data_IF_971055830454
#
_entry.id   IF_971055830454
#
_cell.length_a   1.000
_cell.length_b   1.000
_cell.length_c   1.000
_cell.angle_alpha   90.00
_cell.angle_beta   90.00
_cell.angle_gamma   90.00
#
_symmetry.space_group_name_H-M   'P 1'
#
loop_
_entity.id
_entity.type
_entity.pdbx_description
1 polymer ?
#
# COMPACT_ATOMS: atom_id res chain seq x y z
N UNK A 1 15.67 -49.85 -0.10
CA UNK A 1 14.86 -49.59 1.10
C UNK A 1 13.68 -48.70 0.86
N UNK A 2 12.54 -49.55 0.27
CA UNK A 2 11.40 -48.47 -0.08
C UNK A 2 10.86 -47.86 0.97
N UNK A 3 10.41 -46.38 1.20
CA UNK A 3 9.89 -46.37 2.46
C UNK A 3 8.65 -46.34 2.48
N UNK A 4 8.22 -46.75 3.57
CA UNK A 4 6.28 -46.59 3.39
C UNK A 4 6.41 -45.08 3.18
N UNK A 5 4.40 -45.85 2.33
CA UNK A 5 3.62 -44.89 2.00
C UNK A 5 3.84 -43.54 3.15
N UNK A 6 3.30 -44.34 4.15
CA UNK A 6 3.10 -43.28 5.56
C UNK A 6 4.41 -42.27 5.56
N UNK A 7 5.45 -42.99 5.60
CA UNK A 7 6.86 -42.56 5.60
C UNK A 7 6.99 -41.08 4.50
N UNK A 8 6.65 -41.28 3.88
CA UNK A 8 6.35 -40.50 2.48
C UNK A 8 5.12 -39.48 2.67
N UNK A 9 4.13 -39.54 3.03
CA UNK A 9 3.30 -39.15 3.51
C UNK A 9 3.49 -37.52 4.55
N UNK A 10 4.19 -38.02 5.80
CA UNK A 10 4.46 -37.79 7.45
C UNK A 10 5.52 -36.82 6.65
N UNK A 11 6.83 -36.92 5.88
CA UNK A 11 8.04 -36.52 5.38
C UNK A 11 7.00 -35.01 4.05
N UNK A 12 6.12 -35.40 3.60
CA UNK A 12 5.50 -34.66 2.62
C UNK A 12 4.94 -33.21 3.72
N UNK A 13 4.25 -34.14 4.90
CA UNK A 13 3.28 -32.83 5.45
C UNK A 13 4.50 -32.35 6.38
N UNK A 14 5.28 -32.40 6.58
CA UNK A 14 6.60 -31.77 7.12
C UNK A 14 7.34 -30.81 6.43
N UNK A 15 7.57 -31.15 5.02
CA UNK A 15 8.03 -30.32 3.93
C UNK A 15 6.89 -29.21 3.93
N UNK A 16 6.03 -29.31 3.99
CA UNK A 16 4.98 -28.52 3.84
C UNK A 16 4.70 -27.52 5.03
N UNK A 17 4.65 -27.81 6.68
CA UNK A 17 5.07 -27.15 7.45
C UNK A 17 5.92 -26.05 7.31
N UNK A 18 7.51 -26.91 6.82
CA UNK A 18 8.41 -26.37 6.90
C UNK A 18 8.02 -24.68 6.10
N UNK A 19 8.09 -25.31 4.70
CA UNK A 19 7.51 -24.10 3.98
C UNK A 19 6.14 -22.89 4.23
N UNK A 20 5.36 -23.83 5.05
CA UNK A 20 4.16 -22.84 5.33
C UNK A 20 4.71 -21.15 6.62
N UNK A 21 5.92 -22.06 7.25
CA UNK A 21 6.62 -21.63 8.32
C UNK A 21 7.26 -20.22 7.48
N UNK A 22 8.34 -20.83 6.66
CA UNK A 22 8.83 -19.99 5.74
C UNK A 22 8.74 -18.95 5.01
N UNK A 23 6.95 -19.16 4.79
CA UNK A 23 6.37 -18.38 3.51
C UNK A 23 5.76 -17.15 4.81
N UNK A 24 5.35 -17.39 5.87
CA UNK A 24 4.78 -16.75 6.60
C UNK A 24 6.34 -15.59 7.63
N UNK A 25 7.59 -16.19 8.02
CA UNK A 25 8.45 -15.43 8.33
C UNK A 25 8.92 -14.72 7.16
N UNK A 26 8.72 -14.77 5.76
CA UNK A 26 9.09 -13.93 4.66
C UNK A 26 8.24 -13.15 4.88
N UNK A 27 6.65 -12.89 5.17
CA UNK A 27 5.50 -11.88 5.10
C UNK A 27 5.98 -11.26 6.21
N UNK A 28 6.42 -11.56 7.35
CA UNK A 28 6.69 -11.19 8.50
C UNK A 28 7.76 -10.27 8.59
N UNK A 29 9.12 -10.80 8.04
CA UNK A 29 10.16 -10.07 7.96
C UNK A 29 10.11 -9.08 6.72
N UNK A 30 9.24 -9.32 5.50
CA UNK A 30 8.99 -8.65 4.54
C UNK A 30 7.65 -7.47 4.24
N UNK A 31 8.20 -6.37 5.57
CA UNK A 31 6.21 -5.28 5.46
C UNK A 31 6.47 -4.56 4.67
N UNK A 32 4.94 -4.50 3.89
CA UNK A 32 4.62 -3.56 2.92
C UNK A 32 5.53 -3.07 1.43
N UNK A 33 6.19 -3.75 1.13
CA UNK A 33 6.79 -3.51 -0.12
C UNK A 33 6.43 -4.18 -1.07
N UNK A 34 6.08 -3.74 -2.25
CA UNK A 34 5.39 -4.30 -3.52
C UNK A 34 5.78 -4.67 -4.26
N UNK A 35 7.58 -4.27 -4.11
CA UNK A 35 8.13 -5.69 -5.20
C UNK A 35 8.29 -6.81 -5.05
N UNK A 36 8.06 -7.28 -3.93
CA UNK A 36 7.53 -8.71 -3.51
C UNK A 36 6.32 -9.45 -3.63
N UNK A 37 5.40 -8.78 -4.02
CA UNK A 37 4.51 -9.15 -4.27
C UNK A 37 3.85 -10.29 -5.77
N UNK A 38 5.00 -10.29 -6.47
CA UNK A 38 5.48 -10.68 -7.44
C UNK A 38 6.03 -12.11 -6.97
N UNK A 39 6.83 -11.69 -6.47
CA UNK A 39 7.75 -12.93 -6.22
C UNK A 39 6.87 -14.16 -5.38
N UNK A 40 6.52 -13.49 -4.38
CA UNK A 40 5.41 -14.16 -3.05
C UNK A 40 4.10 -14.79 -3.89
N UNK A 41 3.74 -14.33 -5.04
CA UNK A 41 2.59 -14.76 -5.92
C UNK A 41 2.65 -15.79 -6.54
N UNK A 42 4.22 -15.56 -7.29
CA UNK A 42 5.07 -16.89 -8.29
C UNK A 42 5.24 -18.21 -7.35
N UNK A 43 5.74 -17.69 -5.78
CA UNK A 43 5.95 -19.04 -4.80
C UNK A 43 4.56 -19.57 -3.82
N UNK A 44 3.32 -19.06 -4.30
CA UNK A 44 1.94 -19.49 -3.79
C UNK A 44 1.46 -20.05 -4.70
N UNK A 45 1.67 -20.05 -6.20
CA UNK A 45 1.17 -20.70 -7.50
C UNK A 45 1.54 -21.40 -7.80
N UNK A 46 2.95 -21.56 -7.21
CA UNK A 46 3.97 -23.24 -7.49
C UNK A 46 3.62 -24.28 -6.57
N UNK A 47 3.45 -23.93 -5.28
CA UNK A 47 2.84 -24.53 -3.94
C UNK A 47 1.45 -25.04 -4.34
N UNK A 48 0.79 -24.13 -4.79
CA UNK A 48 -0.64 -24.86 -5.05
C UNK A 48 -0.64 -25.54 -6.29
N UNK A 49 0.07 -25.72 -7.44
CA UNK A 49 0.41 -26.43 -8.44
C UNK A 49 0.79 -27.86 -7.85
N UNK A 50 1.97 -27.98 -6.83
CA UNK A 50 2.40 -28.93 -6.01
C UNK A 50 1.43 -29.78 -5.18
N UNK A 51 0.67 -29.06 -4.67
CA UNK A 51 -0.08 -29.77 -3.89
C UNK A 51 -1.43 -30.33 -5.12
N UNK A 52 -1.75 -29.82 -5.79
CA UNK A 52 -2.94 -30.18 -7.21
C UNK A 52 -1.58 -31.95 -7.68
N UNK A 53 -0.76 -31.63 -7.89
CA UNK A 53 0.30 -32.90 -8.10
C UNK A 53 0.02 -33.82 -7.61
N UNK A 54 0.61 -33.13 -6.28
CA UNK A 54 0.35 -34.57 -5.29
C UNK A 54 -0.79 -35.30 -4.94
N UNK A 55 -1.63 -34.57 -4.91
CA UNK A 55 -3.40 -35.05 -4.78
C UNK A 55 -3.98 -35.88 -5.90
N UNK A 56 -3.30 -35.30 -7.15
CA UNK A 56 -3.79 -36.11 -8.57
C UNK A 56 -2.84 -37.69 -8.55
N UNK A 57 -1.52 -37.59 -8.08
CA UNK A 57 -0.54 -38.52 -8.05
C UNK A 57 -1.38 -39.69 -6.73
N UNK A 58 -2.05 -38.99 -5.75
CA UNK A 58 -2.40 -40.01 -4.84
C UNK A 58 -3.74 -40.22 -4.82
N UNK A 59 -4.52 -39.77 -5.92
CA UNK A 59 -5.88 -39.84 -6.41
C UNK A 59 -5.87 -40.98 -7.13
N UNK A 60 -4.86 -41.51 -7.87
CA UNK A 60 -4.76 -42.41 -8.62
C UNK A 60 -4.25 -43.53 -8.37
N UNK A 61 -5.04 -44.35 -7.16
CA UNK A 61 -5.00 -45.96 -6.71
C UNK A 61 -3.46 -45.96 -6.09
N UNK A 62 -3.80 -46.05 -4.24
CA UNK A 62 -2.87 -47.07 -3.60
C UNK A 62 -3.54 -46.72 -2.03
N UNK A 63 -3.70 -45.67 -1.60
CA UNK A 63 -3.89 -45.48 -0.60
C UNK A 63 -5.30 -46.67 0.78
N UNK A 64 -5.94 -46.96 -0.32
CA UNK A 64 -7.84 -47.78 0.58
C UNK A 64 -7.31 -49.00 0.93
N UNK A 65 -6.08 -49.56 0.16
CA UNK A 65 -5.71 -50.97 0.68
C UNK A 65 -4.86 -51.20 1.87
N UNK A 66 -4.06 -49.78 1.93
CA UNK A 66 -2.93 -49.87 3.48
C UNK A 66 -3.81 -49.38 4.52
N UNK A 67 -4.63 -48.46 4.52
CA UNK A 67 -5.25 -48.09 5.53
C UNK A 67 -6.34 -49.01 5.80
N UNK A 68 -7.13 -49.76 5.28
CA UNK A 68 -8.14 -50.54 5.57
C UNK A 68 -7.13 -51.93 6.68
N UNK A 69 -6.02 -52.09 6.74
CA UNK A 69 -5.17 -53.15 7.65
C UNK A 69 -4.37 -52.30 8.76
N UNK A 70 -4.62 -50.91 9.30
CA UNK A 70 -4.03 -50.21 10.06
C UNK A 70 -4.60 -49.99 11.12
N UNK A 71 -6.22 -50.19 10.73
CA UNK A 71 -7.56 -50.07 11.72
C UNK A 71 -7.88 -51.31 12.44
N UNK A 72 -7.59 -52.31 12.66
CA UNK A 72 -7.40 -53.75 13.12
C UNK A 72 -7.08 -53.72 14.44
N UNK A 73 -6.25 -52.46 15.26
CA UNK A 73 -6.08 -52.70 16.47
C UNK A 73 -6.59 -51.22 17.51
N UNK A 74 -7.59 -51.53 18.07
CA UNK A 74 -8.20 -50.47 19.51
C UNK A 74 -7.77 -50.50 20.41
N UNK A 75 -7.30 -49.55 20.54
CA UNK A 75 -6.96 -48.67 21.91
C UNK A 75 -7.76 -47.69 22.41
N UNK A 76 -9.11 -48.69 23.31
CA UNK A 76 -9.49 -48.09 24.02
C UNK A 76 -9.16 -46.47 24.75
N UNK A 77 -8.93 -45.40 24.57
CA UNK A 77 -8.63 -44.23 25.19
C UNK A 77 -9.50 -43.66 25.64
N UNK A 78 -10.33 -43.73 26.82
CA UNK A 78 -11.22 -42.75 27.16
C UNK A 78 -10.92 -41.72 27.91
N UNK A 79 -10.82 -40.05 27.46
CA UNK A 79 -10.86 -39.17 27.68
C UNK A 79 -12.10 -38.95 28.79
N UNK A 80 -12.54 -38.84 29.78
CA UNK A 80 -13.82 -38.10 30.41
C UNK A 80 -13.94 -36.69 30.01
N UNK A 81 -15.12 -36.83 29.43
CA UNK A 81 -15.55 -35.18 28.75
C UNK A 81 -16.04 -34.31 30.24
N UNK A 82 -15.31 -33.09 30.68
CA UNK A 82 -15.76 -32.34 31.35
C UNK A 82 -17.14 -31.46 31.38
N UNK A 83 -17.71 -31.27 30.26
CA UNK A 83 -18.85 -30.98 30.14
C UNK A 83 -20.20 -31.64 30.71
N UNK A 84 -19.90 -32.48 30.79
CA UNK A 84 -21.42 -33.49 31.16
C UNK A 84 -22.00 -33.06 32.44
N UNK A 85 -21.12 -32.81 33.18
CA UNK A 85 -21.66 -32.24 34.68
C UNK A 85 -22.72 -30.89 34.74
N UNK A 86 -22.28 -29.77 33.43
CA UNK A 86 -22.55 -28.57 33.74
C UNK A 86 -24.01 -28.65 32.94
N UNK A 87 -24.66 -29.07 31.93
CA UNK A 87 -25.97 -28.90 31.00
C UNK A 87 -26.77 -30.29 31.15
N UNK A 88 -27.50 -29.94 31.83
CA UNK A 88 -28.56 -31.92 32.14
C UNK A 88 -29.14 -31.93 30.55
N UNK A 89 -29.44 -33.48 30.60
CA UNK A 89 -30.01 -34.27 29.77
C UNK A 89 -30.81 -33.36 29.07
N UNK A 90 -31.94 -33.31 27.87
CA UNK A 90 -32.92 -33.21 27.67
C UNK A 90 -33.18 -34.47 26.38
N UNK A 91 -33.95 -35.13 26.35
CA UNK A 91 -34.03 -36.34 25.36
C UNK A 91 -35.70 -35.73 24.74
N UNK A 92 -35.63 -36.33 23.47
CA UNK A 92 -36.98 -36.48 22.62
C UNK A 92 -36.49 -37.27 21.73
N UNK A 93 -36.71 -38.44 21.05
CA UNK A 93 -37.04 -39.33 20.18
C UNK A 93 -38.06 -38.68 19.04
N UNK A 94 -37.46 -39.07 17.81
CA UNK A 94 -38.69 -39.38 16.63
C UNK A 94 -38.07 -39.65 15.38
N UNK A 95 -37.96 -40.85 14.99
CA UNK A 95 -37.97 -41.64 13.94
C UNK A 95 -38.55 -41.07 12.47
N UNK A 96 -38.24 -42.12 11.60
CA UNK A 96 -38.81 -42.08 10.23
C UNK A 96 -38.38 -41.63 8.75
N UNK A 97 -37.35 -42.29 7.98
CA UNK A 97 -37.47 -43.06 6.98
C UNK A 97 -38.87 -42.44 6.09
N UNK A 98 -38.52 -42.70 4.64
CA UNK A 98 -37.80 -43.40 3.72
C UNK A 98 -38.07 -42.79 2.12
N UNK A 99 -37.25 -42.70 1.09
CA UNK A 99 -37.27 -43.71 0.00
C UNK A 99 -37.32 -43.23 -1.21
N UNK A 100 -36.63 -43.25 -2.19
CA UNK A 100 -37.08 -43.71 -3.78
C UNK A 100 -37.37 -42.64 -4.75
N UNK A 101 -36.80 -42.18 -5.79
CA UNK A 101 -35.74 -43.47 -7.01
C UNK A 101 -35.65 -42.26 -8.59
N UNK A 102 -34.90 -42.32 -8.94
CA UNK A 102 -33.77 -42.56 -10.31
C UNK A 102 -35.39 -42.24 -11.41
N UNK A 103 -34.81 -41.47 -12.44
CA UNK A 103 -34.62 -41.97 -13.59
C UNK A 103 -34.48 -40.41 -15.11
N UNK A 104 -33.33 -40.57 -16.01
CA UNK A 104 -32.66 -40.03 -17.08
C UNK A 104 -33.55 -39.84 -18.19
N UNK A 105 -33.67 -38.60 -18.93
CA UNK A 105 -34.01 -38.93 -20.53
C UNK A 105 -32.54 -37.95 -20.95
N UNK A 106 -31.90 -38.72 -21.61
CA UNK A 106 -30.82 -37.95 -22.86
C UNK A 106 -31.04 -37.77 -24.23
N UNK A 107 -30.93 -36.74 -24.81
CA UNK A 107 -30.82 -36.71 -26.14
C UNK A 107 -29.61 -35.69 -26.67
N UNK A 108 -28.15 -35.91 -27.08
CA UNK A 108 -27.20 -35.69 -27.92
C UNK A 108 -27.51 -35.13 -29.31
N UNK A 109 -27.38 -33.69 -29.69
CA UNK A 109 -26.36 -33.22 -31.09
C UNK A 109 -25.67 -32.71 -31.01
N UNK A 110 -24.20 -32.81 -31.46
CA UNK A 110 -23.14 -32.08 -31.83
C UNK A 110 -22.48 -30.81 -32.15
N UNK A 111 -21.95 -30.13 -32.13
CA UNK A 111 -21.07 -29.19 -32.96
C UNK A 111 -21.40 -28.01 -33.43
N UNK A 112 -21.34 -27.09 -33.00
CA UNK A 112 -20.68 -25.72 -33.92
C UNK A 112 -19.62 -24.80 -32.77
N UNK A 113 -18.32 -24.83 -33.44
CA UNK A 113 -17.50 -24.11 -32.72
C UNK A 113 -17.67 -22.30 -32.51
N UNK A 114 -17.94 -21.63 -32.05
CA UNK A 114 -17.17 -20.29 -31.80
C UNK A 114 -16.93 -19.97 -30.49
N UNK A 115 -15.21 -19.76 -30.10
CA UNK A 115 -14.99 -19.20 -29.22
C UNK A 115 -15.04 -17.57 -29.69
N UNK A 116 -15.62 -16.91 -28.80
CA UNK A 116 -15.22 -15.23 -28.55
C UNK A 116 -14.72 -14.72 -26.96
N UNK A 117 -12.92 -15.47 -27.35
CA UNK A 117 -12.04 -14.56 -27.71
C UNK A 117 -12.37 -13.02 -27.03
N UNK A 118 -11.52 -13.29 -25.66
CA UNK A 118 -11.15 -11.96 -24.93
C UNK A 118 -11.31 -10.29 -25.68
N UNK A 119 -11.94 -9.64 -24.89
CA UNK A 119 -12.09 -8.39 -24.97
C UNK A 119 -11.09 -7.99 -23.55
N UNK A 120 -10.12 -8.47 -22.98
CA UNK A 120 -9.04 -7.99 -22.19
C UNK A 120 -8.47 -6.86 -23.64
N UNK A 121 -9.41 -5.85 -23.08
CA UNK A 121 -8.64 -4.19 -23.60
C UNK A 121 -7.40 -4.21 -22.69
N UNK A 122 -6.08 -3.97 -23.29
CA UNK A 122 -4.83 -3.47 -22.80
C UNK A 122 -5.07 -2.51 -22.38
N UNK A 123 -5.44 -2.95 -20.84
CA UNK A 123 -5.13 -1.18 -19.97
C UNK A 123 -4.42 -0.37 -20.66
N UNK A 124 -4.52 0.84 -21.18
CA UNK A 124 -3.85 1.90 -21.62
C UNK A 124 -2.63 2.07 -20.75
N UNK A 125 -1.36 2.03 -21.58
CA UNK A 125 -0.15 2.43 -20.54
C UNK A 125 -0.27 3.51 -19.42
N UNK A 126 -0.91 4.57 -20.04
CA UNK A 126 -1.43 5.67 -19.27
C UNK A 126 -1.97 5.57 -18.02
N UNK A 127 -3.27 4.50 -18.13
CA UNK A 127 -3.64 4.64 -16.49
C UNK A 127 -2.91 3.44 -15.71
N UNK A 128 -1.68 3.00 -16.11
CA UNK A 128 -0.67 2.31 -15.01
C UNK A 128 0.43 3.72 -14.80
N UNK A 129 0.79 4.46 -15.57
CA UNK A 129 1.21 5.48 -15.41
C UNK A 129 0.86 6.72 -14.52
N UNK A 130 -0.21 7.19 -14.80
CA UNK A 130 -1.10 7.97 -13.66
C UNK A 130 -0.80 7.17 -12.16
N UNK A 131 -1.21 5.84 -12.27
CA UNK A 131 -1.20 5.65 -10.49
C UNK A 131 0.49 5.79 -9.54
N UNK A 132 1.22 6.39 -10.26
CA UNK A 132 2.62 6.75 -9.82
C UNK A 132 2.78 8.15 -9.70
N UNK A 133 2.09 9.05 -10.25
CA UNK A 133 2.07 10.38 -10.65
C UNK A 133 1.72 11.03 -9.26
N UNK A 134 2.05 12.32 -8.66
CA UNK A 134 1.45 12.56 -7.17
C UNK A 134 0.55 13.62 -7.76
N UNK A 135 0.75 14.10 -8.47
CA UNK A 135 -0.52 15.55 -9.11
C UNK A 135 -1.03 14.57 -10.88
N UNK A 136 -2.47 14.59 -10.94
CA UNK A 136 -2.54 14.40 -12.18
C UNK A 136 -2.01 15.04 -13.25
N UNK A 137 -2.38 14.66 -14.38
CA UNK A 137 -1.17 15.39 -16.10
C UNK A 137 -2.24 16.11 -16.28
N UNK A 138 -3.01 16.93 -16.07
CA UNK A 138 -3.63 18.04 -16.83
C UNK A 138 -3.90 18.63 -15.10
N UNK A 139 -3.38 18.69 -14.04
CA UNK A 139 -3.60 19.10 -13.19
C UNK A 139 -3.31 20.85 -13.20
N UNK A 140 -3.87 21.75 -12.96
CA UNK A 140 -4.15 23.21 -13.05
C UNK A 140 -3.82 23.65 -11.72
N UNK A 141 -2.68 24.54 -11.03
CA UNK A 141 -2.64 24.74 -9.41
C UNK A 141 -3.05 25.92 -9.34
N UNK A 142 -4.13 26.30 -10.09
CA UNK A 142 -4.55 27.67 -10.50
C UNK A 142 -6.19 26.90 -10.41
N UNK A 143 -6.85 26.29 -10.57
CA UNK A 143 -8.27 25.99 -11.05
C UNK A 143 -8.82 25.85 -9.54
N UNK A 144 -8.63 25.36 -8.37
CA UNK A 144 -8.80 24.69 -7.08
C UNK A 144 -8.63 25.99 -6.50
N UNK A 145 -9.25 26.75 -5.78
CA UNK A 145 -9.50 28.01 -4.47
C UNK A 145 -9.31 27.60 -2.88
N UNK A 146 -9.87 25.58 -2.60
CA UNK A 146 -9.58 25.66 -1.31
C UNK A 146 -10.77 25.84 -0.58
N UNK A 147 -11.13 25.28 0.81
CA UNK A 147 -11.61 26.16 1.79
C UNK A 147 -11.18 25.94 2.97
N UNK A 148 -11.05 27.04 3.95
CA UNK A 148 -10.59 26.92 5.06
C UNK A 148 -11.29 25.95 6.19
N UNK A 149 -10.27 24.61 6.17
CA UNK A 149 -11.12 23.82 7.55
C UNK A 149 -9.77 23.62 8.58
N UNK A 150 -10.53 22.81 9.50
CA UNK A 150 -9.65 22.23 10.78
C UNK A 150 -10.16 20.90 11.00
N UNK A 151 -9.13 20.15 11.05
CA UNK A 151 -9.09 18.82 11.24
C UNK A 151 -8.50 18.43 12.51
N UNK A 152 -8.64 17.07 12.95
CA UNK A 152 -7.46 16.05 14.12
C UNK A 152 -7.15 15.36 13.62
N UNK A 153 -6.79 14.22 14.57
CA UNK A 153 -6.26 13.28 13.93
C UNK A 153 -7.24 11.83 12.78
N UNK A 154 -6.87 11.72 12.25
CA UNK A 154 -7.52 10.81 11.25
C UNK A 154 -7.31 10.58 9.76
N UNK A 155 -8.30 9.68 8.81
CA UNK A 155 -8.17 10.04 7.61
C UNK A 155 -9.15 10.48 6.71
N UNK A 156 -8.44 11.25 5.65
CA UNK A 156 -9.51 12.09 5.01
C UNK A 156 -9.73 12.20 3.37
N UNK A 157 -10.51 12.18 2.91
CA UNK A 157 -10.34 12.58 1.54
C UNK A 157 -10.68 13.48 0.95
N UNK A 158 -9.77 14.47 -0.14
CA UNK A 158 -10.09 15.50 -0.70
C UNK A 158 -11.12 15.04 -1.99
N UNK A 159 -11.37 16.21 -1.71
CA UNK A 159 -13.29 16.70 -2.28
C UNK A 159 -14.40 15.93 -1.75
N UNK A 160 -14.70 15.40 -0.98
CA UNK A 160 -15.56 15.02 -0.04
C UNK A 160 -15.04 15.73 1.54
N UNK A 161 -13.96 15.51 2.50
CA UNK A 161 -13.59 16.00 3.74
C UNK A 161 -13.02 17.48 3.94
N UNK A 162 -12.26 17.15 2.97
CA UNK A 162 -11.39 18.64 2.57
C UNK A 162 -11.65 19.01 0.81
N UNK A 163 -11.69 20.19 0.64
CA UNK A 163 -12.31 20.86 -0.50
C UNK A 163 -10.53 20.73 -1.86
N UNK A 164 -10.83 20.48 -2.28
CA UNK A 164 -9.17 20.78 -3.00
C UNK A 164 -8.68 22.21 -3.23
N UNK A 165 -7.34 22.30 -2.81
CA UNK A 165 -6.89 23.70 -3.40
C UNK A 165 -5.18 23.47 -3.03
N UNK A 166 -4.73 24.52 -3.05
CA UNK A 166 -3.47 24.64 -2.55
C UNK A 166 -3.55 25.37 -0.78
N UNK A 167 -2.91 24.97 0.21
CA UNK A 167 -2.89 24.91 1.64
C UNK A 167 -1.47 25.17 2.22
N UNK A 168 -1.55 26.03 2.92
CA UNK A 168 -0.69 26.42 3.74
C UNK A 168 -1.54 25.45 5.33
N UNK A 169 -0.39 24.26 6.09
CA UNK A 169 -1.50 23.12 6.99
C UNK A 169 -0.48 24.01 7.92
N UNK A 170 -0.73 24.50 9.32
CA UNK A 170 -0.43 24.38 10.31
C UNK A 170 -0.89 23.68 11.48
N UNK A 171 -0.24 23.51 12.95
CA UNK A 171 -1.02 23.32 13.87
C UNK A 171 -0.40 23.90 15.44
N UNK A 172 -1.11 24.18 16.03
CA UNK A 172 -0.77 24.86 17.60
C UNK A 172 -0.58 24.08 18.55
N UNK A 173 -0.45 22.46 18.54
CA UNK A 173 -0.36 21.79 19.63
C UNK A 173 1.47 22.19 19.98
N UNK A 174 1.94 21.81 21.41
CA UNK A 174 2.75 21.13 21.85
C UNK A 174 2.96 19.83 21.16
N UNK A 175 2.14 18.93 21.09
CA UNK A 175 2.34 17.62 20.62
C UNK A 175 2.71 17.92 19.02
N UNK A 176 3.99 16.29 18.83
CA UNK A 176 4.35 16.78 17.36
C UNK A 176 3.58 15.53 16.49
N UNK A 177 3.34 15.46 15.49
CA UNK A 177 2.86 14.27 14.93
C UNK A 177 2.94 14.18 13.44
N UNK A 178 2.38 13.52 12.50
CA UNK A 178 2.95 13.68 11.27
C UNK A 178 1.95 13.90 10.35
N UNK A 179 2.02 14.70 9.17
CA UNK A 179 0.72 14.96 7.99
C UNK A 179 1.86 14.09 6.81
N UNK A 180 0.71 13.30 6.03
CA UNK A 180 1.23 12.29 5.22
C UNK A 180 -0.26 12.77 4.19
N UNK A 181 0.20 12.08 2.55
CA UNK A 181 -0.58 12.70 1.63
C UNK A 181 -0.12 11.49 0.71
N UNK A 182 -1.47 10.85 0.14
CA UNK A 182 -1.54 9.55 -0.84
C UNK A 182 -2.39 10.36 -2.11
N UNK A 183 -1.53 9.58 -3.03
CA UNK A 183 -2.38 10.06 -4.48
C UNK A 183 -3.82 9.51 -4.68
N UNK A 184 -4.63 9.87 -5.38
CA UNK A 184 -6.15 8.58 -5.80
C UNK A 184 -5.59 7.16 -5.65
N UNK A 185 -4.86 6.62 -5.76
CA UNK A 185 -4.55 5.30 -5.85
C UNK A 185 -3.66 4.77 -4.56
N UNK A 186 -3.54 5.10 -3.19
CA UNK A 186 -2.89 5.35 -2.06
C UNK A 186 -1.59 4.94 -2.49
N UNK A 187 -0.73 5.23 -3.12
CA UNK A 187 0.43 6.15 -3.44
C UNK A 187 1.37 7.17 -2.89
N UNK A 188 2.30 6.55 -2.29
CA UNK A 188 2.65 7.86 -1.47
C UNK A 188 3.13 9.22 -2.21
N UNK A 189 2.64 10.35 -1.95
CA UNK A 189 3.28 11.91 -2.11
C UNK A 189 3.84 12.15 -1.69
N UNK A 190 3.74 12.21 0.10
CA UNK A 190 4.44 13.52 1.21
C UNK A 190 4.02 13.06 2.14
N UNK A 191 4.92 13.07 2.88
CA UNK A 191 5.01 12.95 4.57
C UNK A 191 5.99 14.07 5.55
N UNK A 192 5.97 14.31 6.14
CA UNK A 192 6.16 15.20 7.16
C UNK A 192 5.69 15.30 8.62
N UNK A 193 6.91 15.43 9.53
CA UNK A 193 6.14 15.76 10.91
C UNK A 193 6.66 17.38 11.17
N UNK A 194 5.24 17.61 11.87
CA UNK A 194 4.81 18.83 12.08
C UNK A 194 4.75 19.10 13.24
N UNK A 195 5.19 20.44 14.39
CA UNK A 195 5.07 20.76 15.21
C UNK A 195 4.91 22.36 15.51
N UNK A 196 4.02 22.48 16.47
CA UNK A 196 3.43 24.25 16.56
C UNK A 196 4.74 24.99 17.50
N UNK A 197 4.86 24.39 18.22
CA UNK A 197 6.37 24.93 19.28
C UNK A 197 7.82 24.47 18.98
N UNK A 198 8.15 23.37 18.55
CA UNK A 198 9.44 22.74 17.74
C UNK A 198 9.97 23.91 17.29
N UNK A 199 11.62 23.93 17.42
CA UNK A 199 12.53 24.96 16.57
C UNK A 199 12.99 24.18 15.52
N UNK A 200 13.09 22.68 15.43
CA UNK A 200 13.75 21.50 14.99
C UNK A 200 12.85 20.88 14.18
N UNK A 201 11.38 21.45 14.24
CA UNK A 201 10.75 20.39 13.13
C UNK A 201 9.70 21.35 12.35
N UNK A 202 9.43 20.86 11.43
CA UNK A 202 8.41 22.10 10.25
C UNK A 202 7.16 22.79 11.34
N UNK A 203 7.06 24.18 11.61
CA UNK A 203 5.62 24.64 11.73
C UNK A 203 4.58 24.89 10.85
N UNK A 204 4.74 24.56 9.67
CA UNK A 204 3.71 24.59 8.46
C UNK A 204 4.28 23.84 7.10
N UNK A 205 3.55 23.28 6.60
CA UNK A 205 3.73 23.28 5.59
C UNK A 205 2.74 23.45 4.06
N UNK A 206 3.35 23.97 2.78
CA UNK A 206 2.80 24.10 2.00
C UNK A 206 2.27 23.26 0.78
N UNK A 207 1.20 22.71 0.54
CA UNK A 207 0.98 21.46 -0.76
C UNK A 207 -0.24 21.53 -0.92
N UNK A 208 -0.69 21.23 -2.60
CA UNK A 208 -1.59 20.98 -3.07
C UNK A 208 -2.46 19.77 -2.69
N UNK A 209 -3.42 19.99 -2.74
CA UNK A 209 -4.89 19.03 -1.64
C UNK A 209 -5.66 19.08 -3.34
N UNK A 210 -5.15 17.23 -4.48
CA UNK A 210 -6.08 17.50 -5.66
C UNK A 210 -7.28 15.99 -5.08
N UNK A 211 -8.38 16.69 -5.77
CA UNK A 211 -9.63 15.98 -5.79
C UNK A 211 -9.22 14.13 -5.64
N UNK A 212 -9.25 12.97 -4.81
CA UNK A 212 -9.89 11.78 -4.89
C UNK A 212 -8.42 11.51 -3.78
N UNK A 213 -7.59 12.61 -3.16
CA UNK A 213 -6.29 12.08 -2.83
C UNK A 213 -6.40 11.77 -1.24
N UNK A 214 -6.04 10.86 -0.61
CA UNK A 214 -5.79 11.13 0.46
C UNK A 214 -4.92 11.81 1.67
N UNK A 215 -5.88 12.30 2.66
CA UNK A 215 -4.65 13.25 3.90
C UNK A 215 -4.91 12.15 4.34
N UNK A 216 -3.62 11.79 5.43
CA UNK A 216 -3.76 10.97 6.72
C UNK A 216 -2.84 12.10 8.24
N UNK A 217 -3.35 12.77 9.01
CA UNK A 217 -3.20 13.55 10.07
C UNK A 217 -3.17 12.17 11.44
N UNK A 218 -1.62 12.60 12.02
CA UNK A 218 -1.45 11.25 13.01
C UNK A 218 -0.87 12.30 14.35
N UNK A 219 -1.27 12.04 15.30
CA UNK A 219 -0.80 12.61 16.72
C UNK A 219 -0.45 14.22 17.04
N UNK A 220 -1.84 14.75 15.67
CA UNK A 220 -1.93 16.17 15.96
C UNK A 220 -3.57 16.14 16.19
N UNK A 221 -3.90 17.31 17.00
CA UNK A 221 -5.10 18.07 16.91
C UNK A 221 -5.23 19.71 16.79
N UNK A 222 -6.14 20.22 16.18
CA UNK A 222 -7.00 21.56 15.23
C UNK A 222 -5.57 21.90 14.75
N UNK A 223 -5.62 20.49 13.47
CA UNK A 223 -4.66 21.19 12.43
C UNK A 223 -5.34 21.93 11.39
N UNK A 224 -4.82 23.17 11.16
CA UNK A 224 -5.79 24.07 10.25
C UNK A 224 -5.15 24.12 9.21
N UNK A 225 -6.36 24.03 8.15
CA UNK A 225 -6.27 23.83 6.28
C UNK A 225 -6.26 25.36 6.13
N UNK A 226 -5.64 26.33 5.94
CA UNK A 226 -5.59 27.50 5.17
C UNK A 226 -5.79 27.77 3.74
N UNK A 227 -6.06 28.05 2.79
CA UNK A 227 -5.83 27.93 1.55
C UNK A 227 -5.38 29.42 0.99
N UNK A 228 -3.92 29.16 0.28
CA UNK A 228 -2.81 30.20 -0.24
C UNK A 228 -2.47 30.42 -1.47
N UNK A 229 -2.70 31.43 -2.13
CA UNK A 229 -3.00 31.75 -3.29
C UNK A 229 -1.86 31.68 -3.79
N UNK A 230 -1.72 30.84 -5.49
CA UNK A 230 -0.56 30.53 -6.09
C UNK A 230 0.23 31.68 -6.60
N UNK A 231 1.44 31.81 -6.26
CA UNK A 231 2.02 32.92 -7.07
C UNK A 231 3.79 32.68 -6.99
N UNK A 232 4.91 33.51 -7.80
CA UNK A 232 6.43 33.27 -7.50
C UNK A 232 6.69 33.65 -6.34
N UNK A 233 7.30 32.96 -5.59
CA UNK A 233 8.58 32.91 -5.03
C UNK A 233 9.49 32.48 -4.90
N UNK A 234 10.44 32.44 -4.17
CA UNK A 234 11.99 32.34 -3.86
C UNK A 234 12.44 31.42 -2.83
N UNK A 235 11.45 31.54 -1.59
CA UNK A 235 11.23 31.38 -0.54
C UNK A 235 10.54 30.08 -0.08
N UNK A 236 11.00 28.30 -0.27
CA UNK A 236 10.79 27.55 -0.50
C UNK A 236 10.01 26.56 1.05
N UNK A 237 8.99 26.58 2.15
CA UNK A 237 8.82 25.66 3.20
C UNK A 237 9.32 24.27 2.90
N UNK A 238 8.60 23.66 4.14
CA UNK A 238 8.61 22.32 3.48
C UNK A 238 6.89 21.75 3.14
N UNK A 239 7.53 21.29 2.27
CA UNK A 239 5.84 21.27 1.18
C UNK A 239 6.22 20.89 -0.68
N UNK A 240 5.19 20.64 -1.13
CA UNK A 240 5.02 20.57 -2.37
C UNK A 240 4.48 21.66 -3.38
N UNK A 241 5.66 22.76 -4.16
CA UNK A 241 5.88 23.43 -5.06
C UNK A 241 5.57 22.99 -6.40
N UNK A 242 5.27 23.95 -7.39
CA UNK A 242 5.32 23.31 -8.36
C UNK A 242 6.22 24.48 -9.92
N UNK A 243 6.57 24.63 -10.29
CA UNK A 243 7.76 25.13 -11.54
C UNK A 243 6.41 26.25 -12.38
N UNK A 244 6.47 26.89 -12.84
CA UNK A 244 5.63 27.83 -13.59
C UNK A 244 4.56 28.23 -12.50
N UNK A 245 3.97 28.06 -11.47
CA UNK A 245 3.13 28.10 -10.52
C UNK A 245 3.60 28.91 -9.45
N UNK A 246 4.48 28.56 -8.48
CA UNK A 246 4.80 28.57 -7.15
C UNK A 246 6.27 29.18 -7.74
N UNK A 247 7.19 28.85 -8.36
CA UNK A 247 8.71 29.18 -8.81
C UNK A 247 8.66 29.94 -10.39
N UNK A 248 9.48 31.01 -10.37
CA UNK A 248 9.54 31.04 -12.40
C UNK A 248 10.71 29.99 -12.37
N UNK A 249 10.16 29.94 -13.82
CA UNK A 249 11.13 28.71 -14.58
C UNK A 249 12.99 29.28 -14.34
N UNK A 250 13.98 28.50 -14.55
CA UNK A 250 15.01 29.37 -14.42
C UNK A 250 16.23 28.83 -13.75
N UNK A 251 17.67 29.15 -13.96
CA UNK A 251 18.68 29.09 -13.44
C UNK A 251 18.72 29.05 -11.98
N UNK A 252 18.93 28.91 -10.93
CA UNK A 252 19.24 29.16 -9.52
C UNK A 252 20.18 28.67 -8.96
N UNK A 253 20.89 29.22 -7.78
CA UNK A 253 21.63 28.61 -6.80
C UNK A 253 20.66 28.58 -5.47
N UNK A 254 21.00 27.09 -4.94
CA UNK A 254 19.63 26.50 -4.32
C UNK A 254 20.92 26.84 -2.73
N UNK A 255 19.71 27.55 -1.57
CA UNK A 255 20.72 27.25 -0.12
C UNK A 255 19.39 27.19 0.62
N UNK A 256 20.53 26.51 1.83
CA UNK A 256 18.65 26.83 3.01
C UNK A 256 19.09 28.02 3.22
N UNK A 257 17.70 28.70 3.90
CA UNK A 257 17.21 29.58 4.35
C UNK A 257 17.14 29.12 5.64
N UNK A 258 17.08 28.41 6.28
CA UNK A 258 17.30 28.13 7.98
C UNK A 258 18.71 27.25 8.68
N UNK A 259 18.53 27.04 9.55
CA UNK A 259 19.89 26.63 10.53
C UNK A 259 19.98 25.07 10.46
N UNK A 260 18.66 24.26 9.94
CA UNK A 260 18.04 22.77 9.98
C UNK A 260 18.73 23.09 8.23
N UNK A 261 18.45 21.62 7.77
CA UNK A 261 19.03 21.13 6.60
C UNK A 261 17.36 20.82 5.83
N UNK A 262 17.27 21.02 5.09
CA UNK A 262 15.95 20.42 4.21
C UNK A 262 17.05 19.31 3.59
N UNK A 263 15.80 18.13 3.10
CA UNK A 263 15.69 17.43 1.59
C UNK A 263 15.04 18.17 0.70
N UNK A 264 16.36 18.70 -0.48
CA UNK A 264 15.37 19.06 -2.09
C UNK A 264 15.35 18.06 -2.49
N UNK A 265 14.16 18.47 -3.13
CA UNK A 265 13.94 17.41 -4.60
C UNK A 265 13.04 17.86 -5.68
N UNK A 266 13.47 17.81 -7.16
CA UNK A 266 13.19 18.00 -7.71
C UNK A 266 12.80 16.99 -8.94
N UNK A 267 11.38 16.82 -9.30
CA UNK A 267 10.70 15.70 -9.72
C UNK A 267 10.25 16.55 -11.71
N UNK A 268 10.70 15.88 -12.36
CA UNK A 268 10.12 15.90 -14.03
C UNK A 268 9.05 16.10 -14.17
N UNK A 269 7.92 16.44 -14.47
CA UNK A 269 6.57 16.40 -14.70
C UNK A 269 6.14 15.23 -15.87
N UNK A 270 7.47 14.21 -16.44
CA UNK A 270 7.02 13.01 -17.06
C UNK A 270 6.27 12.62 -16.72
N UNK A 271 6.36 11.17 -17.42
CA UNK A 271 5.18 10.15 -17.26
C UNK A 271 5.57 9.39 -15.84
N UNK A 272 6.64 9.37 -15.73
CA UNK A 272 7.22 8.55 -14.05
C UNK A 272 7.71 9.80 -13.25
N UNK A 273 7.33 10.87 -13.41
CA UNK A 273 7.85 11.72 -12.42
C UNK A 273 9.17 11.94 -12.11
N UNK A 274 10.15 11.26 -12.78
CA UNK A 274 11.81 11.28 -12.76
C UNK A 274 12.32 12.37 -12.02
N UNK A 275 12.80 11.80 -10.73
CA UNK A 275 14.08 12.53 -9.94
C UNK A 275 14.88 13.15 -10.29
N UNK A 276 15.38 14.23 -10.76
CA UNK A 276 16.04 14.91 -11.40
C UNK A 276 17.32 15.29 -10.39
N UNK A 277 17.18 15.47 -8.75
CA UNK A 277 17.47 16.49 -8.01
C UNK A 277 16.85 15.64 -6.64
N UNK A 278 17.87 15.30 -6.11
CA UNK A 278 17.66 14.93 -4.41
C UNK A 278 18.80 14.79 -3.55
N UNK A 279 18.62 16.15 -2.89
CA UNK A 279 20.18 16.77 -2.23
C UNK A 279 19.82 17.13 -0.61
N UNK A 280 20.24 16.58 0.52
CA UNK A 280 19.94 17.47 1.64
C UNK A 280 21.07 18.88 1.48
N UNK A 281 20.08 20.22 1.70
CA UNK A 281 20.88 21.25 1.91
C UNK A 281 20.73 21.81 3.40
N UNK A 282 21.71 22.34 3.81
CA UNK A 282 22.04 22.92 5.12
C UNK A 282 23.51 23.80 5.03
N UNK A 283 23.36 24.32 6.42
CA UNK A 283 24.10 25.20 6.62
C UNK A 283 25.45 25.18 7.72
N UNK A 284 24.51 24.11 8.59
CA UNK A 284 25.62 23.98 9.95
C UNK A 284 25.79 22.43 9.90
N UNK A 285 25.28 21.60 8.78
CA UNK A 285 25.51 20.05 8.98
C UNK A 285 26.15 19.75 7.76
N UNK A 286 27.32 19.31 8.20
CA UNK A 286 28.73 18.78 8.04
C UNK A 286 28.16 17.71 6.29
N UNK A 287 27.39 17.28 6.54
CA UNK A 287 27.03 16.12 5.55
C UNK A 287 26.07 16.40 4.21
N UNK A 288 25.67 17.81 4.64
CA UNK A 288 24.34 18.61 3.59
C UNK A 288 25.66 19.58 2.83
N UNK A 289 24.75 19.70 1.75
CA UNK A 289 25.40 20.33 0.45
C UNK A 289 25.28 22.10 1.00
N UNK A 290 26.01 22.88 1.20
CA UNK A 290 26.14 24.23 1.09
C UNK A 290 24.93 25.04 -0.09
N UNK A 291 25.48 24.68 -0.78
CA UNK A 291 24.64 25.07 -1.99
C UNK A 291 24.39 24.32 -2.85
N UNK A 292 23.33 24.66 -3.79
CA UNK A 292 22.89 23.35 -5.19
C UNK A 292 22.83 24.53 -6.47
N UNK A 293 23.38 24.32 -7.70
CA UNK A 293 23.09 25.10 -8.93
C UNK A 293 22.05 24.19 -9.68
N UNK A 294 21.15 24.62 -10.06
CA UNK A 294 19.89 24.14 -10.36
C UNK A 294 19.21 24.73 -11.69
N UNK A 295 18.92 24.01 -12.90
CA UNK A 295 17.78 24.39 -13.31
C UNK A 295 16.32 23.73 -13.48
N UNK A 296 15.49 24.70 -13.47
CA UNK A 296 14.10 24.73 -12.98
C UNK A 296 13.09 25.36 -14.04
N UNK A 297 12.55 23.76 -15.20
CA UNK A 297 11.78 23.79 -15.65
C UNK A 297 10.11 23.92 -15.47
N UNK A 298 9.70 24.63 -16.57
CA UNK A 298 8.11 24.62 -16.25
C UNK A 298 7.33 23.43 -15.64
N UNK A 299 6.85 23.50 -14.93
CA UNK A 299 5.55 21.83 -14.89
C UNK A 299 6.82 20.74 -13.52
N UNK A 300 8.01 21.30 -13.65
CA UNK A 300 8.69 20.57 -12.02
C UNK A 300 8.25 20.90 -10.98
N UNK A 301 8.28 19.81 -10.34
CA UNK A 301 8.08 19.87 -9.30
C UNK A 301 9.03 19.23 -7.98
N UNK A 302 8.90 20.80 -7.20
CA UNK A 302 9.85 20.72 -5.98
C UNK A 302 9.32 20.12 -4.61
N UNK A 303 9.90 19.25 -3.74
CA UNK A 303 9.48 18.77 -2.32
C UNK A 303 10.56 19.19 -2.04
N UNK A 304 10.49 19.58 -0.60
CA UNK A 304 11.05 20.48 0.11
C UNK A 304 10.74 19.46 1.26
N UNK A 305 11.24 18.75 2.19
CA UNK A 305 11.22 17.59 3.03
C UNK A 305 11.94 18.08 4.28
N UNK A 306 11.71 17.33 5.54
CA UNK A 306 12.33 17.92 6.47
C UNK A 306 11.72 19.72 7.83
N UNK A 307 12.88 19.46 8.29
CA UNK A 307 12.44 20.95 9.11
C UNK A 307 13.21 22.59 8.40
N UNK A 308 13.83 22.25 7.47
CA UNK A 308 14.79 23.03 7.02
C UNK A 308 13.66 23.83 5.98
N UNK A 309 14.26 24.92 5.48
CA UNK A 309 13.33 25.85 4.86
C UNK A 309 14.76 26.18 3.54
N UNK A 310 14.25 26.39 2.15
CA UNK A 310 15.53 26.60 0.95
C UNK A 310 14.95 28.16 0.38
N UNK A 311 16.35 29.02 0.11
CA UNK A 311 15.85 29.87 -1.01
C UNK A 311 16.40 29.60 -2.22
N UNK A 312 16.27 29.96 -3.34
CA UNK A 312 16.18 29.86 -4.18
C UNK A 312 17.10 31.40 -5.03
N UNK A 313 18.01 31.48 -5.13
CA UNK A 313 18.54 32.95 -5.46
C UNK A 313 19.08 32.51 -7.13
N UNK A 314 18.65 33.60 -7.80
CA UNK A 314 18.87 34.01 -9.74
C UNK A 314 20.53 33.75 -9.70
#
# INVERSE_FOLDING_TARGET
MFFSPLTYLLLWVLFSLVFLIFTFLTLSALGRQTRFKLRLSITIVSFVLGIICFFGIFSNNSIEKEWSGMTKSKPSFSIPNPLKKIFGEHKTDDNKQEKNTTDNNEKTTTSTHSKSSDNHSPKSTDDYEARYRMLPKDFDPKADKGEATTKNTGKYKVGKDIKPGHYTITQRSHDMGTFEQDNQYDNYIFSNALSGDSKYIASKISTYLVDGQTVVIKGMKNVKFKPESTHPRTDLNTGVWIVGADVEPGNYTVRSASVYAANFIVKSPDKNEKIKINEVIGKDDEDAKKSLDVNLKKGDIILVQGSGTVKLKK
#
